data_IF_231063574641
#
_entry.id   IF_231063574641
#
_cell.length_a   1.000
_cell.length_b   1.000
_cell.length_c   1.000
_cell.angle_alpha   90.00
_cell.angle_beta   90.00
_cell.angle_gamma   90.00
#
_symmetry.space_group_name_H-M   'P 1'
#
loop_
_entity.id
_entity.type
_entity.pdbx_description
1 polymer ?
#
# COMPACT_ATOMS: atom_id res chain seq x y z
N UNK A 1 0.73 23.41 10.66
CA UNK A 1 0.99 24.34 11.58
C UNK A 1 1.78 25.25 10.36
N UNK A 2 1.85 26.71 10.48
CA UNK A 2 2.51 27.68 9.64
C UNK A 2 4.14 27.17 10.54
N UNK A 3 5.03 26.82 9.61
CA UNK A 3 6.50 26.73 9.39
C UNK A 3 7.57 27.41 9.73
N UNK A 4 7.82 28.05 10.34
CA UNK A 4 8.78 29.42 10.42
C UNK A 4 10.40 28.97 11.05
N UNK A 5 11.03 28.62 9.75
CA UNK A 5 12.72 28.07 10.17
C UNK A 5 13.45 29.25 10.30
N UNK A 6 13.95 29.58 12.02
CA UNK A 6 15.13 30.36 12.00
C UNK A 6 15.90 29.81 12.47
N UNK A 7 16.97 30.55 11.99
CA UNK A 7 18.68 30.40 12.22
C UNK A 7 19.24 31.59 12.76
N UNK A 8 19.56 31.09 13.79
CA UNK A 8 20.63 31.57 14.71
C UNK A 8 22.17 32.19 13.97
N UNK A 9 22.30 33.62 13.75
CA UNK A 9 23.52 34.03 12.83
C UNK A 9 24.40 34.78 13.45
N UNK A 10 24.37 35.29 14.76
CA UNK A 10 25.05 35.42 15.79
C UNK A 10 24.29 35.79 17.16
N UNK A 11 25.34 37.27 17.77
CA UNK A 11 25.18 36.67 19.43
C UNK A 11 23.25 36.57 19.97
N UNK A 12 22.66 37.73 19.01
CA UNK A 12 21.39 38.26 19.36
C UNK A 12 20.35 38.16 18.07
N UNK A 13 20.70 37.67 17.01
CA UNK A 13 20.24 37.84 15.74
C UNK A 13 19.57 36.70 14.83
N UNK A 14 18.49 36.22 14.72
CA UNK A 14 17.79 35.32 13.85
C UNK A 14 17.94 35.67 12.37
N UNK A 15 17.67 35.06 11.60
CA UNK A 15 17.29 34.77 10.14
C UNK A 15 16.16 33.87 9.56
N UNK A 16 15.38 33.92 9.48
CA UNK A 16 14.45 33.24 8.50
C UNK A 16 14.92 32.29 7.67
N UNK A 17 15.13 31.08 7.76
CA UNK A 17 15.62 30.03 6.98
C UNK A 17 14.59 29.44 6.02
N UNK A 18 13.71 29.24 6.32
CA UNK A 18 12.68 28.72 6.00
C UNK A 18 11.07 29.27 5.91
N UNK A 19 10.11 29.44 5.27
CA UNK A 19 8.52 30.00 5.64
C UNK A 19 7.76 29.00 4.64
N UNK A 20 7.07 28.34 5.20
CA UNK A 20 6.03 27.66 4.62
C UNK A 20 4.71 28.24 4.74
N UNK A 21 4.27 28.88 4.05
CA UNK A 21 3.45 29.58 3.66
C UNK A 21 1.76 29.63 2.94
N UNK A 22 1.62 28.67 4.22
CA UNK A 22 -0.12 27.58 3.93
C UNK A 22 -0.60 28.78 4.36
N UNK A 23 -1.00 29.84 5.26
CA UNK A 23 -1.68 30.50 6.41
C UNK A 23 -2.31 31.93 5.45
N UNK A 24 -3.82 32.43 5.44
CA UNK A 24 -4.07 33.80 4.97
C UNK A 24 -4.84 34.24 6.57
N UNK A 25 -4.40 34.24 7.55
CA UNK A 25 -4.56 34.60 8.92
C UNK A 25 -3.67 35.31 9.55
N UNK A 26 -4.51 36.03 10.73
CA UNK A 26 -3.91 36.88 11.45
C UNK A 26 -3.32 35.62 12.61
N UNK A 27 -2.16 35.99 13.65
CA UNK A 27 -1.82 35.03 14.93
C UNK A 27 -2.95 35.65 15.90
N UNK A 28 -2.89 34.18 16.37
CA UNK A 28 -3.62 33.93 18.11
C UNK A 28 -3.34 34.90 19.00
N UNK A 29 -4.60 35.62 19.70
CA UNK A 29 -4.40 36.86 20.54
C UNK A 29 -3.71 35.43 21.92
N UNK A 30 -3.04 36.06 23.31
CA UNK A 30 -3.15 35.80 24.56
C UNK A 30 -4.23 34.79 25.15
N UNK A 31 -5.18 35.55 24.58
CA UNK A 31 -6.46 34.95 24.86
C UNK A 31 -7.19 33.56 24.61
N UNK A 32 -6.44 33.56 23.32
CA UNK A 32 -7.00 32.16 22.37
C UNK A 32 -5.88 31.12 22.79
N UNK A 33 -4.49 31.65 23.19
CA UNK A 33 -3.11 30.36 22.90
C UNK A 33 -4.19 29.42 23.87
N UNK A 34 -4.85 29.19 24.55
CA UNK A 34 -4.80 27.84 25.06
C UNK A 34 -5.64 27.00 24.47
N UNK A 35 -6.64 27.04 23.36
CA UNK A 35 -7.12 26.59 22.47
C UNK A 35 -6.05 25.97 21.32
N UNK A 36 -4.88 26.73 21.46
CA UNK A 36 -3.38 26.57 19.94
C UNK A 36 -3.18 24.76 20.72
N UNK A 37 -3.33 23.74 19.47
CA UNK A 37 -2.56 22.68 20.02
C UNK A 37 -1.40 22.43 20.22
N UNK A 38 -0.53 22.90 20.07
CA UNK A 38 0.90 22.60 20.85
C UNK A 38 0.86 23.17 22.31
N UNK A 39 -0.50 23.47 22.89
CA UNK A 39 -0.35 24.36 24.34
C UNK A 39 -1.30 23.65 25.20
N UNK A 40 -1.54 22.45 24.49
CA UNK A 40 -2.75 21.67 24.78
C UNK A 40 -1.98 20.32 24.86
N UNK A 41 -1.24 20.37 26.50
CA UNK A 41 -0.28 19.48 26.54
C UNK A 41 -0.35 19.27 28.36
N UNK A 42 -0.45 17.94 28.77
CA UNK A 42 -0.70 18.06 30.20
C UNK A 42 0.64 18.07 30.65
N UNK A 43 0.96 18.93 31.78
CA UNK A 43 1.82 19.28 32.76
C UNK A 43 2.30 18.17 33.38
N UNK A 44 3.64 17.73 33.44
CA UNK A 44 4.26 16.13 33.99
C UNK A 44 3.27 15.91 35.31
N UNK A 45 3.26 16.91 36.32
CA UNK A 45 2.29 16.80 37.49
C UNK A 45 1.37 15.89 37.39
N UNK A 46 0.21 16.59 36.39
CA UNK A 46 -1.08 16.25 35.68
C UNK A 46 -0.62 14.85 34.92
N UNK A 47 0.26 14.39 34.55
CA UNK A 47 0.44 13.13 33.65
C UNK A 47 0.63 12.36 35.01
N UNK A 48 1.41 12.37 35.95
CA UNK A 48 1.58 11.74 36.93
C UNK A 48 0.22 11.53 38.19
N UNK A 49 -0.27 12.71 38.13
CA UNK A 49 -1.72 12.51 38.63
C UNK A 49 -2.40 10.96 38.34
N UNK A 50 -2.86 11.58 36.60
CA UNK A 50 -4.01 10.62 35.74
C UNK A 50 -3.23 9.16 35.97
N UNK A 51 -1.50 9.19 35.88
CA UNK A 51 -0.92 7.44 36.23
C UNK A 51 -1.73 7.00 37.39
N UNK A 52 -1.35 7.68 38.77
CA UNK A 52 -2.03 7.32 40.15
C UNK A 52 -3.42 6.87 40.28
N UNK A 53 -4.62 7.90 39.65
CA UNK A 53 -5.42 7.01 39.44
C UNK A 53 -5.48 5.99 38.62
N UNK A 54 -5.15 5.78 37.68
CA UNK A 54 -4.96 4.33 36.39
C UNK A 54 -4.65 3.48 37.76
N UNK A 55 -3.26 3.45 38.47
CA UNK A 55 -2.81 2.46 39.82
C UNK A 55 -4.12 1.96 40.67
N UNK A 56 -5.09 3.19 41.29
CA UNK A 56 -6.38 3.46 41.94
C UNK A 56 -7.58 2.84 41.50
N UNK A 57 -7.12 2.37 40.18
CA UNK A 57 -8.31 1.36 39.11
C UNK A 57 -9.40 2.87 38.67
N UNK A 58 -8.77 3.34 38.89
CA UNK A 58 -9.92 5.35 38.31
C UNK A 58 -9.75 5.36 36.82
N UNK A 59 -10.42 5.57 35.67
CA UNK A 59 -10.17 5.30 34.45
C UNK A 59 -9.73 6.92 34.25
N UNK A 60 -8.94 6.70 32.90
CA UNK A 60 -8.61 7.94 32.27
C UNK A 60 -9.53 9.52 32.66
N UNK A 61 -10.32 9.06 31.89
CA UNK A 61 -11.87 10.16 31.54
C UNK A 61 -11.90 10.58 33.14
N UNK A 62 -12.60 9.66 34.03
CA UNK A 62 -12.52 10.21 35.43
C UNK A 62 -11.48 10.84 36.31
N UNK A 63 -10.27 10.35 35.39
CA UNK A 63 -9.00 10.81 36.28
C UNK A 63 -8.70 12.33 35.62
N UNK A 64 -8.86 12.40 34.66
CA UNK A 64 -8.88 14.00 33.86
C UNK A 64 -10.25 14.67 34.05
N UNK A 65 -11.11 14.23 34.26
CA UNK A 65 -12.06 15.22 34.76
C UNK A 65 -11.55 15.51 36.47
N UNK A 66 -11.28 14.32 37.36
CA UNK A 66 -11.04 14.82 38.90
C UNK A 66 -9.48 16.40 38.30
N UNK A 67 -8.55 15.87 37.92
CA UNK A 67 -7.87 16.62 37.37
C UNK A 67 -7.75 18.17 37.49
N UNK A 68 -9.12 18.36 36.17
CA UNK A 68 -9.35 19.59 36.17
C UNK A 68 -10.33 20.27 37.31
N UNK A 69 -10.64 19.51 37.37
CA UNK A 69 -11.56 19.94 38.88
C UNK A 69 -10.63 20.54 40.03
N UNK A 70 -9.55 19.65 40.49
CA UNK A 70 -8.10 20.26 41.12
C UNK A 70 -7.30 20.89 41.05
N UNK A 71 -7.05 21.41 39.55
CA UNK A 71 -6.67 22.39 38.99
C UNK A 71 -7.38 23.55 38.42
N UNK A 72 -8.61 23.51 38.66
CA UNK A 72 -10.06 24.78 38.38
C UNK A 72 -10.21 24.84 37.15
N UNK A 73 -10.27 23.85 36.41
CA UNK A 73 -10.62 24.00 34.74
C UNK A 73 -9.84 23.62 33.96
N UNK A 74 -9.96 23.45 32.75
CA UNK A 74 -9.88 22.91 31.72
C UNK A 74 -8.43 23.62 31.29
N UNK A 75 -8.00 25.00 31.31
CA UNK A 75 -7.08 25.36 30.61
C UNK A 75 -5.87 25.14 31.21
N UNK A 76 -6.47 25.06 32.96
CA UNK A 76 -5.19 24.73 34.08
C UNK A 76 -4.55 23.69 33.82
N UNK A 77 -5.28 22.25 32.96
CA UNK A 77 -5.07 20.99 33.12
C UNK A 77 -4.14 20.95 31.88
N UNK A 78 -4.04 22.55 30.74
CA UNK A 78 -3.49 22.29 29.76
C UNK A 78 -4.49 21.35 28.67
N UNK A 79 -5.41 21.85 28.56
CA UNK A 79 -6.59 21.28 27.97
C UNK A 79 -7.80 21.97 27.68
N UNK A 80 -8.67 21.44 26.75
CA UNK A 80 -10.34 21.90 26.10
C UNK A 80 -10.85 20.83 26.55
N UNK A 81 -12.16 21.09 27.24
CA UNK A 81 -13.74 20.11 27.01
C UNK A 81 -13.59 18.88 25.68
N UNK A 82 -12.93 19.38 24.40
CA UNK A 82 -12.44 18.03 23.69
C UNK A 82 -11.44 17.48 23.69
N UNK A 83 -10.62 17.83 24.40
CA UNK A 83 -9.43 16.81 25.02
C UNK A 83 -9.99 15.83 25.74
N UNK A 84 -10.95 15.64 26.88
CA UNK A 84 -11.28 14.42 27.33
C UNK A 84 -11.48 12.97 26.61
N UNK A 85 -11.85 13.52 25.18
CA UNK A 85 -12.01 12.35 24.47
C UNK A 85 -11.32 11.74 23.99
N UNK A 86 -11.57 9.96 23.74
CA UNK A 86 -10.26 9.76 22.51
C UNK A 86 -10.63 9.49 21.06
N UNK A 87 -9.65 10.72 20.61
CA UNK A 87 -9.66 11.02 19.23
C UNK A 87 -8.96 10.53 18.38
N UNK A 88 -7.99 9.44 18.86
CA UNK A 88 -7.11 8.75 17.67
C UNK A 88 -6.40 7.29 18.40
N UNK A 89 -6.68 6.27 17.94
CA UNK A 89 -5.51 4.82 18.69
C UNK A 89 -4.75 4.40 17.31
N UNK A 90 -3.40 4.08 17.35
CA UNK A 90 -2.72 3.66 16.95
C UNK A 90 -1.77 2.25 17.17
N UNK A 91 -2.17 0.93 16.58
CA UNK A 91 -1.29 -0.02 17.34
C UNK A 91 -0.94 -1.10 16.06
N UNK A 92 0.57 -1.02 16.71
CA UNK A 92 0.81 -2.48 15.78
C UNK A 92 1.74 -3.62 16.71
N UNK A 93 1.92 -4.79 16.43
CA UNK A 93 2.59 -5.31 17.59
C UNK A 93 3.82 -6.17 17.11
N UNK A 94 4.82 -6.84 17.71
CA UNK A 94 5.79 -7.15 16.93
C UNK A 94 5.64 -8.15 15.99
N UNK A 95 4.60 -8.89 15.52
CA UNK A 95 4.82 -9.85 14.58
C UNK A 95 4.01 -8.40 13.08
N UNK A 96 3.32 -7.98 13.50
CA UNK A 96 2.98 -6.94 12.51
C UNK A 96 4.22 -6.19 11.93
N UNK A 97 4.80 -5.85 12.66
CA UNK A 97 6.22 -4.30 12.65
C UNK A 97 7.28 -5.66 11.78
N UNK A 98 7.55 -6.89 12.12
CA UNK A 98 8.34 -8.03 11.21
C UNK A 98 7.74 -7.89 10.00
N UNK A 99 6.25 -8.22 10.03
CA UNK A 99 5.68 -8.29 8.27
C UNK A 99 6.14 -7.23 7.61
N UNK A 100 5.93 -6.26 8.32
CA UNK A 100 6.39 -4.69 7.39
C UNK A 100 7.56 -5.07 7.22
N UNK A 101 9.04 -5.48 7.89
CA UNK A 101 10.07 -5.11 7.92
C UNK A 101 10.29 -5.72 6.41
N UNK A 102 9.36 -7.05 6.03
CA UNK A 102 9.65 -8.01 4.92
C UNK A 102 9.11 -7.30 4.07
N UNK A 103 7.78 -6.97 4.01
CA UNK A 103 6.60 -6.98 2.84
C UNK A 103 6.97 -5.32 2.29
N UNK A 104 7.01 -4.58 3.14
CA UNK A 104 7.39 -3.25 2.73
C UNK A 104 6.47 -2.16 2.21
N UNK A 105 5.42 -2.61 1.54
CA UNK A 105 4.39 -2.05 0.73
C UNK A 105 2.95 -2.10 1.58
N UNK A 106 2.21 -1.02 1.30
CA UNK A 106 1.61 -0.35 2.25
C UNK A 106 -0.11 -0.11 1.30
N UNK A 107 -1.23 -0.13 1.92
CA UNK A 107 -2.78 -0.53 2.03
C UNK A 107 -2.93 -0.14 3.05
N UNK A 108 -3.81 1.54 2.95
CA UNK A 108 -4.72 1.99 3.90
C UNK A 108 -5.76 2.23 3.44
N UNK A 109 -7.00 1.71 4.17
CA UNK A 109 -8.59 2.08 3.28
C UNK A 109 -9.29 2.21 5.22
N UNK A 110 -9.83 3.53 5.05
CA UNK A 110 -10.67 3.28 5.66
C UNK A 110 -12.06 2.62 5.75
N UNK A 111 -12.46 2.12 6.53
CA UNK A 111 -13.81 1.37 6.72
C UNK A 111 -14.62 1.93 8.26
N UNK A 112 -15.84 2.41 7.54
CA UNK A 112 -17.01 3.76 8.08
C UNK A 112 -17.26 3.13 9.47
N UNK A 113 -17.74 3.43 10.54
CA UNK A 113 -18.00 3.43 11.54
C UNK A 113 -18.41 2.18 12.82
N UNK A 114 -16.82 1.91 12.57
CA UNK A 114 -17.09 -0.16 12.89
C UNK A 114 -17.18 -0.21 14.67
N UNK A 115 -17.51 0.45 15.28
CA UNK A 115 -18.09 0.74 16.82
C UNK A 115 -19.33 1.75 17.33
N UNK A 116 -19.14 1.15 18.61
CA UNK A 116 -20.83 2.04 19.06
C UNK A 116 -20.30 3.86 19.77
N UNK A 117 -19.05 4.12 19.14
CA UNK A 117 -18.23 5.32 18.81
C UNK A 117 -18.32 6.07 17.81
N UNK A 118 -18.75 5.23 16.35
CA UNK A 118 -18.32 5.88 15.11
C UNK A 118 -17.31 5.86 15.02
N UNK A 119 -16.20 5.56 15.40
CA UNK A 119 -14.81 5.33 15.41
C UNK A 119 -14.37 4.72 14.02
N UNK A 120 -13.77 5.13 12.92
CA UNK A 120 -13.11 4.72 11.83
C UNK A 120 -12.18 3.87 11.81
N UNK A 121 -12.23 2.87 11.73
CA UNK A 121 -11.24 1.77 11.35
C UNK A 121 -10.04 1.91 9.66
N UNK A 122 -9.00 1.73 10.24
CA UNK A 122 -8.22 1.90 9.21
C UNK A 122 -7.01 1.09 8.87
N UNK A 123 -7.04 -0.17 8.62
CA UNK A 123 -5.83 -1.38 8.83
C UNK A 123 -5.03 -1.19 7.80
N UNK A 124 -3.35 -0.88 8.53
CA UNK A 124 -2.55 -0.67 7.18
C UNK A 124 -2.28 -2.26 6.89
N UNK A 125 -1.98 -2.46 5.35
CA UNK A 125 -2.41 -3.60 5.07
C UNK A 125 -1.04 -3.93 3.62
N UNK A 126 -0.91 -5.12 3.31
CA UNK A 126 -0.25 -5.36 2.01
C UNK A 126 -0.20 -6.93 1.82
N UNK A 127 0.86 -7.35 1.35
CA UNK A 127 1.08 -8.97 0.43
C UNK A 127 1.80 -9.72 0.74
N UNK A 128 1.56 -10.11 1.47
CA UNK A 128 2.48 -11.29 2.03
C UNK A 128 2.95 -12.80 0.84
N UNK A 129 3.83 -13.62 0.59
CA UNK A 129 4.88 -14.54 0.00
C UNK A 129 4.04 -15.50 -0.29
N UNK A 130 2.74 -15.66 -0.12
CA UNK A 130 1.90 -16.54 -0.92
C UNK A 130 0.88 -15.27 -1.49
N UNK A 131 1.00 -14.01 -1.48
CA UNK A 131 0.28 -12.94 -2.31
C UNK A 131 -1.51 -12.75 -1.62
N UNK A 132 -1.28 -13.44 -0.15
CA UNK A 132 -2.45 -12.85 0.84
C UNK A 132 -2.35 -11.63 1.71
N UNK A 133 -3.40 -11.12 1.94
CA UNK A 133 -3.47 -10.15 2.87
C UNK A 133 -2.99 -10.19 4.11
N UNK A 134 -1.99 -9.42 4.38
CA UNK A 134 -1.28 -8.98 5.47
C UNK A 134 -1.27 -7.66 6.26
N UNK A 135 -1.45 -7.83 7.56
CA UNK A 135 -1.51 -6.64 8.44
C UNK A 135 -0.38 -6.60 9.21
N UNK A 136 -0.21 -4.63 8.76
CA UNK A 136 0.93 -3.95 9.93
C UNK A 136 0.83 -3.39 10.91
N UNK A 137 -0.77 -2.91 10.94
CA UNK A 137 -0.65 -2.20 12.47
C UNK A 137 -2.39 -1.78 11.71
N UNK A 138 -2.92 -0.69 12.58
CA UNK A 138 -4.29 -0.69 12.58
C UNK A 138 -4.61 0.68 13.43
N UNK A 139 -5.32 1.82 12.81
CA UNK A 139 -5.75 3.09 13.50
C UNK A 139 -7.60 2.68 13.46
N UNK A 140 -7.51 3.80 14.72
CA UNK A 140 -9.06 4.03 15.25
C UNK A 140 -8.94 5.50 15.12
N UNK A 141 -10.35 6.24 14.58
CA UNK A 141 -9.61 7.91 14.40
C UNK A 141 -11.63 8.34 14.41
N UNK A 142 -11.50 9.55 14.99
CA UNK A 142 -12.64 9.91 15.45
C UNK A 142 -13.32 10.93 14.54
N UNK A 143 -11.95 11.68 13.16
CA UNK A 143 -12.67 11.92 12.21
C UNK A 143 -11.70 11.82 11.18
N UNK A 144 -12.09 12.30 9.50
CA UNK A 144 -10.91 12.29 8.62
C UNK A 144 -10.81 13.82 8.32
N UNK A 145 -9.99 14.29 8.68
CA UNK A 145 -9.02 15.18 7.99
C UNK A 145 -7.53 15.28 8.14
N UNK A 146 -7.07 16.41 7.07
CA UNK A 146 -5.52 16.22 6.93
C UNK A 146 -4.49 16.50 8.32
N UNK A 147 -4.89 17.03 9.31
CA UNK A 147 -4.50 16.77 11.09
C UNK A 147 -4.38 14.98 11.40
N UNK A 148 -5.33 14.58 11.40
CA UNK A 148 -5.98 13.28 11.65
C UNK A 148 -4.87 12.19 10.68
N UNK A 149 -4.91 12.35 9.64
CA UNK A 149 -4.32 11.41 8.35
C UNK A 149 -2.40 11.93 8.79
N UNK A 150 -1.99 13.29 9.02
CA UNK A 150 -0.73 13.42 9.31
C UNK A 150 -0.43 12.89 10.40
N UNK A 151 -1.20 12.62 11.48
CA UNK A 151 -0.83 12.01 12.92
C UNK A 151 -0.73 10.47 12.56
N UNK A 152 -1.64 9.84 11.76
CA UNK A 152 -1.37 8.41 11.50
C UNK A 152 -0.31 8.02 11.10
N UNK A 153 0.45 8.99 9.59
CA UNK A 153 1.05 8.64 8.92
C UNK A 153 2.58 9.02 9.85
N UNK A 154 2.36 9.97 10.89
CA UNK A 154 3.87 10.29 11.92
C UNK A 154 3.84 9.07 12.48
N UNK A 155 3.07 8.57 13.65
CA UNK A 155 2.66 7.29 14.36
C UNK A 155 3.01 6.40 13.62
N UNK A 156 2.35 5.77 12.32
CA UNK A 156 2.94 4.71 11.30
C UNK A 156 4.31 4.61 11.41
N UNK A 157 4.90 6.04 11.05
CA UNK A 157 6.82 5.77 10.36
C UNK A 157 7.79 5.81 11.67
N UNK A 158 7.09 6.41 13.02
CA UNK A 158 7.66 6.17 14.37
C UNK A 158 7.66 5.13 15.00
N UNK A 159 7.00 4.02 14.61
CA UNK A 159 6.22 2.71 14.83
C UNK A 159 7.18 1.77 13.99
N UNK A 160 7.40 2.05 12.70
CA UNK A 160 7.46 1.08 11.56
C UNK A 160 9.17 1.43 10.93
N UNK A 161 9.58 2.62 11.53
CA UNK A 161 10.83 2.97 11.43
C UNK A 161 11.65 3.26 9.88
N UNK A 162 10.60 3.21 8.74
CA UNK A 162 10.78 3.18 7.92
C UNK A 162 9.44 3.69 6.77
N UNK A 163 9.51 4.28 6.25
CA UNK A 163 8.75 5.04 4.55
C UNK A 163 8.73 3.34 3.85
N UNK A 164 7.10 3.25 3.51
CA UNK A 164 6.51 2.56 2.72
C UNK A 164 7.46 3.03 1.17
N UNK A 165 7.93 1.65 0.30
CA UNK A 165 7.86 2.22 -0.93
C UNK A 165 7.02 2.65 -1.90
N UNK A 166 5.88 2.30 -1.23
CA UNK A 166 4.09 2.69 -2.18
C UNK A 166 3.19 2.62 -0.88
N UNK A 167 2.42 3.59 -0.89
CA UNK A 167 1.44 3.56 -0.31
C UNK A 167 -0.28 3.62 -1.41
N UNK A 168 -0.97 2.91 -0.94
CA UNK A 168 -1.90 2.86 -1.36
C UNK A 168 -3.69 3.45 -0.89
N UNK A 169 -3.98 4.30 -1.25
CA UNK A 169 -4.94 5.42 -0.50
C UNK A 169 -6.74 4.82 -1.01
N UNK A 170 -7.44 5.36 -0.76
CA UNK A 170 -8.87 5.85 -1.72
C UNK A 170 -8.57 7.22 -2.43
N UNK A 171 -9.76 7.70 -2.43
CA UNK A 171 -9.79 9.25 -3.63
C UNK A 171 -9.92 10.18 -2.01
N UNK A 172 -9.59 10.22 -0.77
CA UNK A 172 -9.62 11.20 0.05
C UNK A 172 -8.43 12.49 0.20
N UNK A 173 -9.08 13.46 -0.33
CA UNK A 173 -8.07 14.64 -0.40
C UNK A 173 -7.40 14.59 0.59
N UNK A 174 -7.51 14.53 2.47
CA UNK A 174 -6.89 14.83 3.38
C UNK A 174 -5.79 13.97 3.26
N UNK A 175 -6.10 12.89 3.06
CA UNK A 175 -4.92 11.64 3.07
C UNK A 175 -3.87 12.23 1.79
N UNK A 176 -4.27 12.58 0.72
CA UNK A 176 -3.29 12.62 -0.43
C UNK A 176 -2.26 13.95 0.25
N UNK A 177 -3.21 15.11 0.62
CA UNK A 177 -2.20 15.89 1.25
C UNK A 177 -0.87 15.52 2.77
N UNK A 178 -1.92 14.64 3.42
CA UNK A 178 -0.96 13.93 4.85
C UNK A 178 -0.07 13.36 4.14
N UNK A 179 -0.16 12.46 3.33
CA UNK A 179 0.77 11.26 2.43
C UNK A 179 2.14 12.52 1.51
N UNK A 180 1.77 13.63 1.17
CA UNK A 180 2.41 14.75 0.52
C UNK A 180 3.33 15.12 1.93
N UNK A 181 2.71 15.59 2.22
CA UNK A 181 3.11 15.87 3.73
C UNK A 181 4.23 15.22 4.91
N UNK A 182 3.87 14.13 5.08
CA UNK A 182 4.39 13.17 6.02
C UNK A 182 5.66 12.14 5.06
N UNK A 183 5.16 11.76 3.89
CA UNK A 183 5.28 10.63 3.06
C UNK A 183 6.56 10.82 1.91
N UNK A 184 7.76 11.67 2.07
CA UNK A 184 7.77 12.13 0.76
C UNK A 184 8.61 11.32 -0.15
N UNK A 185 9.38 10.26 0.45
CA UNK A 185 9.81 9.15 -0.42
C UNK A 185 8.88 8.05 -0.68
N UNK A 186 7.13 8.20 -0.49
CA UNK A 186 6.72 7.17 -0.91
C UNK A 186 5.78 7.21 -1.78
N UNK A 187 5.85 6.41 -3.04
CA UNK A 187 4.69 6.69 -4.02
C UNK A 187 3.42 6.47 -3.81
N UNK A 188 2.78 7.60 -3.54
CA UNK A 188 1.17 7.50 -3.96
C UNK A 188 0.58 7.07 -4.66
N UNK A 189 -0.41 6.42 -4.29
CA UNK A 189 -1.40 5.47 -5.50
C UNK A 189 -2.54 5.46 -5.54
N UNK A 190 -3.53 5.66 -6.07
CA UNK A 190 -4.85 5.25 -5.48
C UNK A 190 -5.88 3.82 -6.04
N UNK A 191 -6.69 3.25 -4.81
CA UNK A 191 -6.68 2.51 -5.08
C UNK A 191 -8.09 2.39 -5.95
N UNK A 192 -7.89 1.41 -6.98
CA UNK A 192 -8.31 1.02 -8.49
C UNK A 192 -9.79 0.14 -7.62
N UNK A 193 -10.23 -0.22 -6.76
CA UNK A 193 -11.25 -0.98 -6.10
C UNK A 193 -12.12 0.44 -5.96
N UNK A 194 -12.14 1.86 -5.17
CA UNK A 194 -12.78 2.25 -5.07
C UNK A 194 -13.20 3.12 -5.94
N UNK A 195 -12.23 3.53 -7.17
CA UNK A 195 -12.25 4.20 -8.40
C UNK A 195 -13.24 3.08 -9.01
N UNK A 196 -13.79 1.81 -9.65
CA UNK A 196 -14.28 0.84 -9.89
C UNK A 196 -15.41 1.10 -9.40
N UNK A 197 -15.69 1.12 -8.10
CA UNK A 197 -17.32 1.52 -7.32
C UNK A 197 -18.02 2.40 -7.83
N UNK A 198 -17.14 3.37 -7.78
CA UNK A 198 -17.66 4.92 -8.24
C UNK A 198 -18.24 5.02 -9.95
N UNK A 199 -17.88 4.03 -10.76
CA UNK A 199 -18.00 4.33 -12.36
C UNK A 199 -19.62 3.91 -12.11
N UNK A 200 -20.08 3.22 -11.70
CA UNK A 200 -21.34 2.49 -11.72
C UNK A 200 -22.19 4.04 -11.42
N UNK A 201 -21.87 5.13 -10.51
CA UNK A 201 -22.53 5.82 -9.95
C UNK A 201 -22.42 7.13 -10.60
N UNK A 202 -21.74 7.18 -11.74
CA UNK A 202 -20.88 8.05 -12.73
C UNK A 202 -21.72 7.83 -14.35
N UNK A 203 -22.33 6.58 -14.42
CA UNK A 203 -22.77 6.05 -15.67
C UNK A 203 -24.25 6.76 -15.95
N UNK A 204 -24.43 7.08 -17.25
CA UNK A 204 -26.09 7.02 -17.83
C UNK A 204 -26.60 6.11 -17.28
N UNK A 205 -28.04 5.79 -16.81
CA UNK A 205 -28.66 5.05 -16.49
C UNK A 205 -28.25 3.95 -17.60
N UNK A 206 -28.93 4.02 -18.72
CA UNK A 206 -28.64 3.14 -20.05
C UNK A 206 -27.54 2.33 -20.02
N UNK A 207 -26.34 2.62 -19.31
CA UNK A 207 -24.94 2.39 -19.73
C UNK A 207 -24.78 1.31 -18.54
N UNK A 208 -25.18 1.84 -17.52
CA UNK A 208 -25.30 1.08 -15.53
C UNK A 208 -24.82 -0.66 -16.60
N UNK A 209 -26.27 -1.16 -17.06
CA UNK A 209 -26.12 -2.20 -17.34
C UNK A 209 -25.72 -2.97 -18.72
N UNK A 210 -25.23 -2.00 -19.46
CA UNK A 210 -24.32 -2.17 -20.57
C UNK A 210 -23.05 -3.02 -20.62
N UNK A 211 -23.27 -4.34 -20.85
CA UNK A 211 -22.45 -5.33 -21.01
C UNK A 211 -21.08 -4.96 -22.05
N UNK A 212 -21.90 -4.54 -23.03
CA UNK A 212 -20.24 -3.79 -24.07
C UNK A 212 -19.99 -3.26 -23.46
N UNK A 213 -20.67 -1.93 -23.14
CA UNK A 213 -19.41 -0.94 -22.06
C UNK A 213 -18.69 -1.79 -20.98
N UNK A 214 -19.03 -2.26 -20.21
CA UNK A 214 -18.86 -2.98 -18.99
C UNK A 214 -17.38 -3.82 -19.78
N UNK A 215 -17.29 -4.60 -20.92
CA UNK A 215 -16.22 -5.52 -21.74
C UNK A 215 -15.44 -4.78 -22.11
N UNK A 216 -15.94 -3.53 -22.77
CA UNK A 216 -14.34 -2.63 -23.43
C UNK A 216 -14.02 -1.96 -21.95
N UNK A 217 -14.25 -1.13 -21.33
CA UNK A 217 -13.89 -0.36 -20.36
C UNK A 217 -13.41 -1.06 -19.60
N UNK A 218 -13.74 -2.29 -18.96
CA UNK A 218 -12.54 -3.38 -18.36
C UNK A 218 -11.38 -3.36 -19.15
N UNK A 219 -11.47 -4.12 -20.06
CA UNK A 219 -10.48 -4.49 -21.41
C UNK A 219 -9.57 -3.34 -21.16
N UNK A 220 -10.03 -2.04 -20.88
CA UNK A 220 -8.78 -0.91 -21.11
C UNK A 220 -8.46 -0.79 -20.01
N UNK A 221 -9.04 -0.81 -19.03
CA UNK A 221 -8.56 -0.09 -17.52
C UNK A 221 -7.75 -1.66 -16.88
N UNK A 222 -7.97 -2.54 -17.47
CA UNK A 222 -7.23 -3.78 -16.43
C UNK A 222 -6.14 -4.12 -17.74
N UNK A 223 -5.94 -3.25 -18.78
CA UNK A 223 -4.74 -3.96 -19.75
C UNK A 223 -3.53 -3.79 -18.93
N UNK A 224 -2.84 -5.19 -19.19
CA UNK A 224 -1.30 -4.98 -18.63
C UNK A 224 -0.48 -4.96 -19.79
N UNK A 225 -0.52 -4.38 -20.93
CA UNK A 225 0.64 -4.37 -21.95
C UNK A 225 -0.22 -2.66 -22.93
N UNK A 226 -1.20 -2.28 -22.63
CA UNK A 226 -1.60 -1.11 -23.84
C UNK A 226 0.17 0.39 -23.60
N UNK A 227 0.39 0.45 -24.84
CA UNK A 227 1.16 2.05 -24.38
C UNK A 227 0.08 2.84 -23.99
N UNK A 228 0.61 4.03 -23.64
CA UNK A 228 -0.16 5.31 -23.04
C UNK A 228 -0.66 6.00 -24.17
N UNK A 229 0.11 6.03 -25.48
CA UNK A 229 -0.77 6.75 -26.51
C UNK A 229 -2.24 6.22 -26.93
N UNK A 230 -2.06 4.38 -26.84
CA UNK A 230 -2.94 3.72 -27.30
C UNK A 230 -4.12 4.33 -26.42
N UNK A 231 -3.35 3.73 -25.13
CA UNK A 231 -4.68 4.02 -23.85
C UNK A 231 -5.12 5.21 -24.05
N UNK A 232 -4.69 6.09 -24.15
CA UNK A 232 -5.41 7.79 -24.06
C UNK A 232 -6.63 7.98 -25.52
N UNK A 233 -5.80 7.32 -26.90
CA UNK A 233 -6.51 7.24 -27.95
C UNK A 233 -8.18 6.49 -27.47
N UNK A 234 -7.66 4.96 -27.04
CA UNK A 234 -8.90 4.45 -26.73
C UNK A 234 -10.12 4.78 -25.99
N UNK A 235 -9.47 5.89 -24.78
CA UNK A 235 -9.91 5.96 -23.83
C UNK A 235 -11.23 7.16 -24.14
N UNK A 236 -10.75 7.99 -25.25
CA UNK A 236 -11.28 9.24 -25.47
C UNK A 236 -12.42 8.56 -26.46
N UNK A 237 -11.96 7.69 -27.31
CA UNK A 237 -13.20 7.02 -27.98
C UNK A 237 -13.70 5.98 -27.09
N UNK A 238 -14.09 5.71 -26.63
CA UNK A 238 -14.84 4.94 -25.34
C UNK A 238 -15.84 6.33 -24.91
N UNK A 239 -14.98 6.86 -24.35
CA UNK A 239 -15.66 8.00 -23.63
C UNK A 239 -16.69 9.27 -25.04
N UNK A 240 -16.22 9.16 -25.72
CA UNK A 240 -17.03 9.74 -27.10
C UNK A 240 -18.22 9.08 -27.53
N UNK A 241 -17.86 7.43 -27.98
CA UNK A 241 -19.05 6.84 -28.12
C UNK A 241 -19.79 6.47 -27.04
N UNK A 242 -19.83 6.42 -26.21
CA UNK A 242 -20.94 6.42 -25.18
C UNK A 242 -21.46 7.43 -24.73
N UNK A 243 -21.50 8.83 -24.89
CA UNK A 243 -21.62 9.84 -24.63
C UNK A 243 -21.42 10.26 -23.18
N UNK A 244 -19.98 10.20 -23.01
CA UNK A 244 -19.18 10.56 -21.20
C UNK A 244 -18.14 11.90 -21.40
N UNK A 245 -17.98 12.18 -22.72
CA UNK A 245 -16.80 12.75 -23.03
C UNK A 245 -16.95 14.75 -21.71
N UNK A 246 -18.53 14.75 -22.08
CA UNK A 246 -18.18 15.72 -21.35
C UNK A 246 -18.55 16.00 -19.56
N UNK A 247 -18.52 14.10 -18.90
CA UNK A 247 -19.25 14.31 -17.65
C UNK A 247 -17.73 14.53 -16.98
N UNK A 248 -17.72 15.51 -16.33
CA UNK A 248 -16.85 15.92 -14.85
C UNK A 248 -15.61 14.88 -14.60
N UNK A 249 -16.45 14.10 -13.90
CA UNK A 249 -15.65 12.90 -13.12
C UNK A 249 -14.45 12.21 -14.29
N UNK A 250 -15.29 11.89 -15.54
CA UNK A 250 -14.41 11.10 -16.39
C UNK A 250 -12.97 12.12 -17.01
N UNK A 251 -13.24 13.10 -16.73
CA UNK A 251 -12.27 13.99 -17.32
C UNK A 251 -11.45 13.95 -16.01
N UNK A 252 -11.70 14.40 -14.94
CA UNK A 252 -10.74 14.39 -13.73
C UNK A 252 -10.20 13.27 -13.21
N UNK A 253 -10.70 12.16 -13.96
CA UNK A 253 -9.73 10.60 -13.92
C UNK A 253 -8.86 10.48 -14.71
N UNK A 254 -9.07 11.04 -15.91
CA UNK A 254 -7.74 10.92 -16.79
C UNK A 254 -6.76 12.01 -16.24
N UNK A 255 -7.15 12.86 -15.93
CA UNK A 255 -5.72 14.14 -14.95
C UNK A 255 -4.62 13.77 -13.90
N UNK A 256 -5.42 12.50 -13.35
CA UNK A 256 -4.76 12.35 -12.38
C UNK A 256 -4.33 11.16 -12.66
N UNK A 257 -4.46 10.27 -13.79
CA UNK A 257 -4.27 9.18 -14.52
C UNK A 257 -2.13 10.30 -15.12
N UNK A 258 -2.87 11.21 -15.98
CA UNK A 258 -1.60 11.78 -16.46
C UNK A 258 -0.60 11.92 -15.32
N UNK A 259 -0.62 12.34 -14.05
CA UNK A 259 -0.32 12.30 -13.41
C UNK A 259 0.39 11.65 -12.12
N UNK A 260 0.39 10.17 -12.84
CA UNK A 260 0.73 9.06 -12.71
C UNK A 260 -0.03 8.23 -11.53
N UNK A 261 -0.90 8.31 -11.12
CA UNK A 261 -1.62 8.51 -9.60
C UNK A 261 -2.58 7.06 -9.87
N UNK A 262 -3.15 6.59 -11.09
CA UNK A 262 -3.88 5.88 -11.50
C UNK A 262 -4.01 4.59 -12.24
N UNK A 263 -3.06 4.70 -13.39
CA UNK A 263 -2.87 3.78 -14.13
C UNK A 263 -1.50 3.40 -14.56
N UNK A 264 -0.27 4.22 -13.80
CA UNK A 264 1.01 3.58 -13.88
C UNK A 264 1.38 3.46 -15.66
N UNK A 265 1.39 3.50 -16.91
CA UNK A 265 1.71 2.80 -17.73
C UNK A 265 2.49 3.83 -18.76
N UNK A 266 2.71 5.08 -18.11
CA UNK A 266 3.54 5.84 -18.66
C UNK A 266 5.07 5.32 -18.36
N UNK A 267 5.19 5.07 -17.12
CA UNK A 267 6.07 5.29 -16.75
C UNK A 267 6.84 3.38 -15.50
N UNK A 268 6.75 2.32 -16.23
CA UNK A 268 7.25 0.85 -16.30
C UNK A 268 8.62 1.18 -15.64
N UNK A 269 9.49 1.70 -15.00
CA UNK A 269 10.36 1.86 -14.18
C UNK A 269 10.43 1.36 -12.69
N UNK A 270 9.47 1.16 -12.18
CA UNK A 270 9.34 0.92 -10.98
C UNK A 270 8.81 -0.99 -10.64
N UNK A 271 10.19 -1.09 -9.37
CA UNK A 271 9.87 -2.65 -9.40
C UNK A 271 8.02 -3.14 -8.69
N UNK A 272 7.38 -3.83 -8.90
CA UNK A 272 6.23 -4.60 -8.30
C UNK A 272 5.11 -3.69 -8.21
N UNK A 273 4.81 -2.32 -9.05
CA UNK A 273 3.83 -1.41 -9.48
C UNK A 273 2.64 -2.35 -9.88
N UNK A 274 2.05 -3.33 -10.35
CA UNK A 274 0.94 -4.39 -10.67
C UNK A 274 0.55 -5.19 -9.56
N UNK A 275 1.61 -5.24 -8.69
CA UNK A 275 0.53 -6.12 -7.05
C UNK A 275 -0.53 -5.21 -6.91
N UNK A 276 -0.53 -3.79 -7.02
CA UNK A 276 -0.91 -3.15 -6.11
C UNK A 276 -2.26 -2.29 -7.27
N UNK A 277 -2.02 -3.11 -8.29
CA UNK A 277 -3.41 -2.30 -9.33
C UNK A 277 -4.36 -2.94 -9.20
N UNK A 278 -4.20 -4.45 -8.53
CA UNK A 278 -5.32 -5.43 -8.00
C UNK A 278 -6.20 -4.44 -7.15
N UNK A 279 -7.71 -4.78 -7.12
CA UNK A 279 -8.98 -4.49 -6.31
C UNK A 279 -8.33 -5.06 -5.56
N UNK A 280 -7.65 -6.47 -5.66
CA UNK A 280 -7.48 -7.68 -4.50
C UNK A 280 -7.27 -7.49 -3.29
N UNK A 281 -6.86 -5.73 -2.97
CA UNK A 281 -5.94 -6.04 -1.61
C UNK A 281 -7.00 -5.22 -0.66
N UNK A 282 -7.78 -4.21 -1.23
CA UNK A 282 -8.50 -3.78 -0.73
C UNK A 282 -9.93 -4.65 -0.18
N UNK A 283 -10.62 -5.27 -1.38
CA UNK A 283 -11.44 -6.41 -1.56
C UNK A 283 -11.34 -7.06 -0.43
N UNK A 284 -10.45 -7.44 -0.15
CA UNK A 284 -9.85 -9.14 0.69
C UNK A 284 -9.79 -8.66 1.85
N UNK A 285 -9.03 -7.55 2.09
CA UNK A 285 -8.70 -6.76 3.34
C UNK A 285 -10.71 -6.45 3.93
N UNK A 286 -11.10 -5.46 3.09
CA UNK A 286 -12.60 -5.32 3.83
C UNK A 286 -13.37 -6.45 3.88
N UNK A 287 -13.33 -7.67 2.93
CA UNK A 287 -13.94 -8.83 3.26
C UNK A 287 -13.44 -9.47 4.19
N UNK A 288 -12.03 -9.72 4.57
CA UNK A 288 -11.32 -9.93 5.65
C UNK A 288 -12.14 -9.29 7.20
N UNK A 289 -11.92 -8.39 7.40
CA UNK A 289 -12.37 -7.22 8.70
C UNK A 289 -13.61 -7.37 8.77
N UNK A 290 -14.60 -7.25 7.78
CA UNK A 290 -16.46 -7.30 7.74
C UNK A 290 -16.83 -8.67 8.62
N UNK A 291 -16.35 -9.70 8.89
CA UNK A 291 -16.54 -10.97 9.60
C UNK A 291 -16.22 -10.42 11.22
N UNK A 292 -15.53 -10.00 11.42
CA UNK A 292 -15.11 -9.37 12.88
C UNK A 292 -15.86 -8.14 13.08
N UNK A 293 -16.09 -7.13 12.02
CA UNK A 293 -16.29 -5.65 13.25
C UNK A 293 -17.74 -5.82 13.33
N UNK A 294 -18.04 -5.09 14.48
CA UNK A 294 -19.73 -5.16 14.95
C UNK A 294 -19.62 -3.83 15.51
N UNK A 295 -20.68 -3.53 14.95
CA UNK A 295 -21.02 -1.82 14.92
C UNK A 295 -21.44 -1.01 16.98
N UNK A 296 -21.55 -2.33 17.42
CA UNK A 296 -22.93 -2.05 18.63
C UNK A 296 -21.65 -2.37 19.77
N UNK A 297 -20.00 -3.02 18.92
CA UNK A 297 -18.58 -2.94 20.10
C UNK A 297 -18.40 -2.13 20.81
N UNK A 298 -18.08 -1.96 22.33
CA UNK A 298 -17.48 -1.11 23.16
C UNK A 298 -15.94 -1.02 22.24
N UNK A 299 -14.60 -0.50 22.50
CA UNK A 299 -13.32 -0.27 22.23
C UNK A 299 -12.75 -1.87 22.68
N UNK A 300 -12.72 -2.26 24.19
CA UNK A 300 -12.65 -3.46 24.72
C UNK A 300 -12.87 -5.07 23.59
N UNK A 301 -14.41 -4.82 23.44
CA UNK A 301 -14.87 -5.99 22.42
C UNK A 301 -13.94 -5.82 21.25
N UNK A 302 -14.18 -5.04 20.32
CA UNK A 302 -13.82 -3.80 19.28
C UNK A 302 -12.15 -4.73 18.91
N UNK A 303 -11.19 -4.48 20.47
CA UNK A 303 -9.38 -5.20 20.41
C UNK A 303 -10.14 -6.67 20.62
N UNK A 304 -10.61 -7.11 21.25
CA UNK A 304 -10.38 -8.81 20.94
C UNK A 304 -11.36 -9.16 19.89
N UNK A 305 -12.12 -8.77 19.11
CA UNK A 305 -12.35 -9.38 17.55
C UNK A 305 -11.22 -9.01 17.40
N UNK A 306 -10.47 -7.74 16.94
CA UNK A 306 -9.23 -7.50 15.62
C UNK A 306 -7.95 -8.59 16.40
N UNK A 307 -7.64 -9.21 17.66
CA UNK A 307 -6.80 -9.99 18.32
C UNK A 307 -7.31 -11.28 17.54
N UNK A 308 -8.70 -12.04 17.33
CA UNK A 308 -9.37 -12.92 16.68
C UNK A 308 -9.25 -13.28 15.42
N UNK A 309 -8.91 -11.72 14.62
CA UNK A 309 -9.00 -12.01 13.59
C UNK A 309 -7.44 -12.01 13.22
N UNK A 310 -6.57 -11.37 13.87
CA UNK A 310 -4.88 -11.33 13.90
C UNK A 310 -4.70 -12.76 13.89
N UNK A 311 -5.22 -13.58 15.02
CA UNK A 311 -4.58 -14.99 15.06
C UNK A 311 -5.30 -15.97 14.27
N UNK A 312 -6.73 -15.79 13.17
CA UNK A 312 -7.36 -15.94 12.33
C UNK A 312 -6.09 -16.47 11.03
N UNK A 313 -5.78 -14.41 10.69
CA UNK A 313 -4.88 -14.72 9.52
C UNK A 313 -3.68 -15.45 9.98
N UNK A 314 -2.77 -15.66 11.10
CA UNK A 314 -1.43 -15.84 11.44
C UNK A 314 -1.37 -17.52 10.91
N UNK A 315 -2.59 -18.19 11.84
CA UNK A 315 -2.81 -19.30 11.93
C UNK A 315 -2.57 -20.00 10.65
N UNK A 316 -3.32 -19.15 9.47
CA UNK A 316 -3.79 -19.63 8.07
C UNK A 316 -2.42 -19.24 7.52
N UNK A 317 -1.30 -18.10 7.56
CA UNK A 317 -0.17 -17.96 7.33
C UNK A 317 0.57 -19.11 7.34
N UNK A 318 0.76 -19.40 8.74
CA UNK A 318 1.51 -20.85 9.52
C UNK A 318 1.38 -21.69 8.66
N UNK A 319 0.24 -22.51 8.73
CA UNK A 319 -0.07 -23.22 7.97
C UNK A 319 0.19 -23.67 6.25
N UNK A 320 -0.08 -22.56 5.95
CA UNK A 320 0.41 -22.46 4.63
C UNK A 320 2.48 -22.55 4.40
N UNK A 321 2.90 -21.95 5.31
CA UNK A 321 4.50 -22.16 4.83
C UNK A 321 4.90 -23.49 5.44
N UNK A 322 3.96 -24.19 6.37
CA UNK A 322 4.45 -25.88 7.10
C UNK A 322 4.07 -26.14 5.91
N UNK A 323 2.97 -26.08 5.04
CA UNK A 323 2.50 -27.15 3.97
C UNK A 323 3.67 -26.94 2.54
N UNK A 324 4.25 -25.65 2.15
CA UNK A 324 4.97 -24.93 1.69
C UNK A 324 6.70 -25.35 2.00
N UNK A 325 6.94 -26.08 3.34
CA UNK A 325 8.35 -26.52 3.79
C UNK A 325 7.92 -28.08 3.83
N UNK A 326 6.66 -28.94 3.27
CA UNK A 326 6.66 -30.62 3.57
C UNK A 326 6.55 -30.18 2.34
N UNK A 327 5.91 -29.91 1.69
CA UNK A 327 5.42 -30.40 -0.28
C UNK A 327 6.13 -29.43 -0.84
N UNK A 328 6.73 -30.23 -1.89
CA UNK A 328 7.09 -29.45 -3.62
C UNK A 328 6.08 -29.85 -4.37
N UNK A 329 4.82 -28.76 -4.97
CA UNK A 329 4.37 -28.96 -6.33
C UNK A 329 4.94 -29.69 -7.19
N UNK A 330 4.23 -30.16 -7.84
CA UNK A 330 4.18 -31.29 -9.32
C UNK A 330 4.49 -30.29 -10.22
N UNK A 331 5.86 -30.37 -10.85
CA UNK A 331 5.94 -29.44 -12.27
C UNK A 331 5.14 -30.39 -13.74
N UNK A 332 5.18 -29.33 -14.57
CA UNK A 332 4.39 -29.57 -15.94
C UNK A 332 5.25 -29.79 -17.12
N UNK A 333 6.38 -29.29 -16.71
CA UNK A 333 7.36 -29.57 -18.06
C UNK A 333 8.65 -30.44 -17.67
N UNK A 334 9.75 -30.83 -18.88
CA UNK A 334 10.66 -31.46 -18.22
C UNK A 334 12.14 -30.50 -18.17
N UNK A 335 12.05 -29.33 -17.94
CA UNK A 335 12.62 -28.11 -17.42
C UNK A 335 13.19 -27.75 -16.36
N UNK A 336 14.39 -27.92 -16.13
CA UNK A 336 14.98 -28.25 -14.85
C UNK A 336 15.09 -26.63 -13.93
N UNK A 337 15.06 -25.84 -14.73
CA UNK A 337 14.34 -24.22 -13.87
C UNK A 337 12.86 -24.57 -13.45
N UNK A 338 12.47 -25.32 -13.83
CA UNK A 338 10.71 -25.26 -13.13
C UNK A 338 10.95 -26.09 -11.93
N UNK A 339 11.27 -26.71 -12.09
CA UNK A 339 12.00 -27.86 -10.26
C UNK A 339 12.45 -27.09 -9.71
N UNK A 340 13.52 -26.02 -10.03
CA UNK A 340 14.38 -25.10 -9.20
C UNK A 340 13.04 -24.14 -8.70
N UNK A 341 12.20 -23.32 -9.48
CA UNK A 341 10.76 -22.63 -9.60
C UNK A 341 9.65 -23.49 -8.25
N UNK A 342 10.02 -24.65 -8.13
CA UNK A 342 9.20 -25.32 -7.23
C UNK A 342 9.87 -24.97 -6.01
N UNK A 343 11.09 -25.20 -5.82
CA UNK A 343 12.20 -25.06 -4.52
C UNK A 343 11.85 -24.05 -3.92
N UNK A 344 11.57 -22.56 -4.52
CA UNK A 344 12.15 -21.59 -4.32
C UNK A 344 11.02 -20.70 -4.05
N UNK A 345 9.96 -20.85 -4.65
CA UNK A 345 8.80 -20.12 -4.84
C UNK A 345 7.32 -20.74 -3.64
N UNK A 346 6.50 -20.05 -3.29
CA UNK A 346 5.62 -20.66 -1.97
C UNK A 346 4.79 -21.23 -3.12
N UNK A 347 3.86 -22.47 -2.97
CA UNK A 347 3.13 -23.07 -3.78
C UNK A 347 2.21 -22.38 -4.79
N UNK A 348 1.61 -21.30 -4.21
CA UNK A 348 1.09 -20.28 -4.59
C UNK A 348 1.22 -19.41 -5.91
N UNK A 349 2.62 -19.33 -5.33
CA UNK A 349 3.35 -18.10 -6.30
C UNK A 349 4.39 -19.11 -7.72
N UNK A 350 4.20 -20.35 -7.02
CA UNK A 350 4.92 -20.96 -7.91
C UNK A 350 3.65 -21.52 -9.58
N UNK A 351 2.46 -21.74 -9.02
CA UNK A 351 1.27 -21.98 -9.85
C UNK A 351 1.58 -20.80 -11.01
N UNK A 352 1.71 -19.49 -10.70
CA UNK A 352 1.71 -18.75 -11.76
C UNK A 352 3.25 -18.35 -12.76
N UNK A 353 4.38 -18.75 -11.76
CA UNK A 353 5.80 -19.16 -12.14
C UNK A 353 5.24 -20.19 -13.80
N UNK A 354 4.71 -21.79 -13.13
CA UNK A 354 4.65 -22.75 -14.14
C UNK A 354 3.30 -22.02 -15.18
N UNK A 355 2.95 -21.69 -14.62
CA UNK A 355 1.70 -21.22 -15.97
C UNK A 355 2.90 -20.27 -17.02
N UNK A 356 3.50 -19.42 -16.50
CA UNK A 356 4.99 -18.74 -17.53
C UNK A 356 5.39 -19.50 -17.96
N UNK A 357 5.69 -20.86 -17.74
CA UNK A 357 7.11 -21.34 -18.03
C UNK A 357 6.11 -22.32 -19.39
N UNK A 358 5.18 -22.95 -18.40
CA UNK A 358 4.13 -23.63 -19.44
C UNK A 358 3.95 -22.52 -20.86
N UNK A 359 3.73 -21.85 -20.65
CA UNK A 359 3.06 -20.68 -22.05
C UNK A 359 4.55 -20.57 -22.76
N UNK A 360 5.60 -20.42 -22.42
CA UNK A 360 7.18 -20.07 -23.08
C UNK A 360 7.13 -21.98 -23.63
N UNK A 361 6.77 -22.66 -23.17
CA UNK A 361 7.02 -24.70 -23.47
C UNK A 361 6.25 -24.54 -24.78
N UNK A 362 5.02 -24.05 -24.96
CA UNK A 362 4.00 -24.39 -25.76
C UNK A 362 3.56 -23.38 -26.18
N UNK A 363 3.82 -22.15 -26.28
CA UNK A 363 3.47 -21.22 -27.21
C UNK A 363 3.83 -20.21 -27.14
N UNK A 364 5.18 -20.03 -27.04
CA UNK A 364 6.13 -19.18 -27.31
C UNK A 364 7.39 -19.80 -28.10
N UNK A 365 7.69 -18.65 -29.42
CA UNK A 365 8.72 -19.40 -30.64
C UNK A 365 9.20 -17.74 -30.49
N UNK A 366 10.64 -18.11 -31.05
CA UNK A 366 11.60 -17.33 -31.41
C UNK A 366 12.10 -16.77 -32.78
N UNK A 367 11.33 -15.98 -33.07
CA UNK A 367 10.91 -15.89 -35.51
C UNK A 367 12.12 -14.87 -34.60
N UNK A 368 12.98 -13.97 -34.64
CA UNK A 368 13.70 -13.19 -35.04
C UNK A 368 15.35 -13.01 -33.80
N UNK A 369 16.19 -13.21 -34.98
CA UNK A 369 17.53 -13.01 -33.87
C UNK A 369 18.22 -11.91 -34.16
N UNK A 370 18.27 -10.71 -33.92
CA UNK A 370 19.68 -9.86 -34.30
C UNK A 370 20.85 -9.48 -33.31
N UNK A 371 21.98 -9.97 -33.82
CA UNK A 371 23.00 -10.23 -32.83
C UNK A 371 23.94 -8.95 -33.31
N UNK A 372 24.00 -8.49 -31.84
CA UNK A 372 25.05 -7.60 -31.39
C UNK A 372 26.02 -7.85 -30.82
N UNK A 373 27.25 -7.01 -30.63
CA UNK A 373 28.32 -7.27 -30.02
C UNK A 373 27.95 -7.40 -28.73
N UNK A 374 27.46 -6.55 -27.54
CA UNK A 374 27.55 -6.22 -26.15
C UNK A 374 26.38 -6.97 -26.02
N UNK A 375 25.45 -6.88 -26.70
CA UNK A 375 23.77 -7.35 -26.38
C UNK A 375 22.97 -8.27 -27.71
N UNK A 376 21.96 -9.20 -27.59
CA UNK A 376 21.30 -9.91 -28.17
C UNK A 376 20.49 -9.98 -28.17
N UNK A 377 19.16 -9.28 -29.34
CA UNK A 377 17.91 -9.24 -29.30
C UNK A 377 17.28 -10.48 -30.61
N UNK A 378 16.46 -11.00 -29.27
CA UNK A 378 15.48 -11.64 -29.96
C UNK A 378 14.03 -11.33 -29.62
N UNK A 379 13.32 -11.71 -30.90
CA UNK A 379 11.84 -11.23 -31.44
C UNK A 379 10.86 -13.04 -30.74
N UNK A 380 10.26 -12.78 -30.01
CA UNK A 380 9.33 -13.65 -29.49
C UNK A 380 8.18 -13.58 -29.34
N UNK A 381 7.41 -14.47 -30.29
CA UNK A 381 5.93 -14.36 -30.92
C UNK A 381 5.18 -15.02 -29.47
N UNK A 382 4.35 -14.78 -28.86
CA UNK A 382 3.62 -15.64 -28.12
C UNK A 382 2.34 -16.14 -28.63
N UNK A 383 1.43 -16.99 -28.17
CA UNK A 383 0.38 -17.64 -28.67
C UNK A 383 -0.91 -16.49 -28.54
N UNK A 384 -0.68 -15.21 -28.77
CA UNK A 384 -1.55 -14.38 -28.98
C UNK A 384 -1.19 -14.17 -30.27
N UNK A 385 -0.26 -13.96 -31.43
CA UNK A 385 0.10 -13.65 -32.69
C UNK A 385 0.90 -12.24 -32.08
N UNK A 386 1.55 -12.05 -31.11
CA UNK A 386 2.03 -10.34 -30.95
C UNK A 386 3.60 -10.95 -30.52
N UNK A 387 4.37 -9.99 -30.98
CA UNK A 387 6.08 -9.99 -30.78
C UNK A 387 5.91 -9.33 -29.60
N UNK A 388 7.50 -9.77 -28.61
CA UNK A 388 7.88 -9.00 -27.86
C UNK A 388 9.44 -9.48 -28.21
N UNK A 389 9.94 -7.94 -27.48
CA UNK A 389 11.41 -8.22 -27.81
C UNK A 389 12.35 -8.81 -26.55
N UNK A 390 13.25 -9.56 -26.34
CA UNK A 390 14.13 -9.61 -25.18
C UNK A 390 15.42 -9.77 -25.68
N UNK A 391 15.93 -8.36 -24.87
CA UNK A 391 17.18 -8.09 -24.71
C UNK A 391 18.12 -8.66 -23.90
N UNK A 392 19.25 -9.04 -24.35
CA UNK A 392 20.31 -10.32 -23.80
C UNK A 392 21.50 -9.88 -23.78
N UNK A 393 21.69 -8.91 -22.23
CA UNK A 393 23.24 -8.56 -22.56
C UNK A 393 24.04 -9.62 -22.05
N UNK A 394 25.16 -9.71 -22.58
CA UNK A 394 26.55 -10.73 -22.67
C UNK A 394 27.12 -10.58 -21.44
N UNK A 395 27.26 -9.47 -21.03
CA UNK A 395 28.11 -9.28 -20.13
C UNK A 395 28.19 -9.45 -18.56
N UNK A 396 26.58 -8.79 -18.20
CA UNK A 396 25.59 -8.69 -17.09
C UNK A 396 24.90 -10.37 -16.97
N UNK A 397 24.75 -10.46 -18.29
CA UNK A 397 24.21 -12.01 -18.58
C UNK A 397 22.77 -11.73 -17.99
N UNK A 398 22.28 -10.98 -18.43
CA UNK A 398 20.81 -10.33 -17.96
C UNK A 398 19.81 -10.52 -19.47
N UNK A 399 18.81 -10.91 -19.22
CA UNK A 399 17.49 -11.61 -20.12
C UNK A 399 16.84 -10.02 -19.85
N UNK A 400 16.38 -8.89 -20.99
CA UNK A 400 15.24 -8.11 -20.12
C UNK A 400 14.06 -8.07 -21.63
N UNK A 401 12.68 -8.14 -20.94
CA UNK A 401 11.61 -8.32 -21.88
C UNK A 401 10.62 -6.92 -22.11
N UNK A 402 10.50 -6.79 -23.48
CA UNK A 402 10.00 -5.73 -23.65
C UNK A 402 8.45 -5.41 -22.59
N UNK A 403 8.08 -6.83 -22.68
CA UNK A 403 6.83 -6.66 -21.85
C UNK A 403 6.94 -6.47 -20.37
N UNK A 404 7.42 -6.13 -20.08
CA UNK A 404 8.21 -5.66 -18.40
C UNK A 404 7.67 -6.29 -17.33
N UNK A 405 7.66 -7.51 -17.84
CA UNK A 405 6.38 -8.36 -16.67
C UNK A 405 7.48 -8.47 -15.13
N UNK A 406 8.79 -8.89 -15.44
CA UNK A 406 9.39 -9.20 -14.01
C UNK A 406 9.22 -7.51 -13.54
N UNK A 407 9.54 -6.33 -13.64
CA UNK A 407 9.40 -5.33 -13.09
C UNK A 407 7.98 -4.88 -12.57
N UNK A 408 7.37 -5.31 -13.39
CA UNK A 408 5.83 -4.85 -13.07
C UNK A 408 5.21 -5.96 -11.95
N UNK A 409 5.75 -7.03 -11.63
CA UNK A 409 5.35 -8.54 -11.15
C UNK A 409 6.67 -8.94 -9.92
N UNK A 410 7.47 -8.69 -10.48
CA UNK A 410 8.67 -9.26 -9.86
C UNK A 410 8.74 -10.64 -9.95
N UNK A 411 8.03 -11.47 -11.74
CA UNK A 411 8.04 -12.46 -11.96
C UNK A 411 8.48 -12.52 -13.20
N UNK A 412 9.63 -13.63 -13.95
CA UNK A 412 9.20 -13.62 -15.15
C UNK A 412 8.45 -13.82 -16.08
N UNK A 413 8.35 -13.48 -17.44
CA UNK A 413 7.85 -13.73 -17.89
C UNK A 413 7.93 -15.13 -19.43
N UNK A 414 6.96 -15.86 -19.83
CA UNK A 414 7.25 -16.37 -20.63
C UNK A 414 8.41 -16.20 -21.64
N UNK A 415 8.34 -14.77 -22.24
CA UNK A 415 9.27 -14.96 -23.17
C UNK A 415 10.73 -15.10 -22.72
N UNK A 416 11.57 -14.39 -21.70
CA UNK A 416 12.35 -14.89 -20.94
C UNK A 416 12.68 -16.21 -20.64
N UNK A 417 11.50 -16.94 -19.95
CA UNK A 417 11.49 -18.75 -19.93
C UNK A 417 12.17 -19.49 -21.44
N UNK A 418 11.60 -18.75 -22.51
CA UNK A 418 12.15 -19.16 -23.85
C UNK A 418 13.66 -19.24 -23.94
N UNK A 419 14.49 -18.12 -23.45
CA UNK A 419 16.01 -17.57 -23.62
C UNK A 419 15.80 -18.66 -22.67
N UNK A 420 15.78 -18.92 -21.18
CA UNK A 420 16.57 -20.00 -20.67
C UNK A 420 16.88 -21.25 -21.38
N UNK A 421 15.83 -21.87 -21.77
CA UNK A 421 15.72 -23.14 -22.43
C UNK A 421 16.42 -22.82 -24.03
N UNK A 422 16.77 -21.64 -24.40
CA UNK A 422 18.32 -22.18 -25.71
C UNK A 422 19.23 -22.23 -25.10
N UNK A 423 19.66 -21.42 -23.93
CA UNK A 423 20.54 -20.86 -23.20
C UNK A 423 21.39 -22.51 -22.07
N UNK A 424 19.96 -23.37 -22.26
CA UNK A 424 20.39 -24.48 -21.59
C UNK A 424 20.25 -23.76 -20.11
N UNK A 425 19.70 -23.50 -19.57
CA UNK A 425 19.88 -22.82 -18.05
C UNK A 425 19.37 -24.02 -16.74
N UNK A 426 19.63 -24.24 -16.23
CA UNK A 426 19.44 -25.72 -15.38
C UNK A 426 18.49 -24.96 -14.30
N UNK A 427 19.09 -23.82 -13.84
CA UNK A 427 18.34 -22.93 -12.65
C UNK A 427 17.92 -21.56 -12.98
N UNK A 428 16.69 -20.89 -12.37
CA UNK A 428 16.80 -19.73 -12.63
C UNK A 428 17.62 -18.85 -11.71
N UNK A 429 18.75 -18.16 -12.67
CA UNK A 429 19.21 -16.88 -11.76
C UNK A 429 18.67 -15.97 -10.77
N UNK A 430 19.77 -15.95 -9.65
CA UNK A 430 19.40 -15.01 -8.29
C UNK A 430 18.78 -13.62 -8.82
N UNK A 431 19.45 -13.12 -9.74
CA UNK A 431 19.05 -11.69 -9.96
C UNK A 431 17.71 -11.92 -10.43
N UNK A 432 17.01 -12.93 -10.37
CA UNK A 432 15.63 -12.60 -11.37
C UNK A 432 14.58 -13.51 -9.93
N UNK A 433 15.34 -13.90 -9.01
CA UNK A 433 14.46 -14.09 -7.74
C UNK A 433 14.25 -13.27 -6.58
N UNK A 434 12.69 -12.59 -6.82
CA UNK A 434 12.58 -11.47 -5.72
C UNK A 434 12.44 -12.40 -4.70
N UNK A 435 13.26 -12.03 -3.78
CA UNK A 435 12.96 -12.45 -1.85
C UNK A 435 12.03 -12.91 -1.63
N UNK A 436 11.08 -11.38 -1.35
CA UNK A 436 9.35 -11.52 -0.92
C UNK A 436 8.59 -12.83 -1.71
N UNK A 437 9.30 -13.21 -2.49
CA UNK A 437 8.24 -14.75 -2.81
C UNK A 437 8.70 -15.84 -2.86
N UNK A 438 9.78 -15.89 -2.06
CA UNK A 438 10.14 -17.08 -1.81
C UNK A 438 9.68 -17.61 -0.69
N UNK A 439 9.42 -19.19 -0.09
CA UNK A 439 9.65 -19.64 0.79
C UNK A 439 11.04 -19.11 1.97
N UNK A 440 11.71 -18.52 1.91
CA UNK A 440 12.89 -18.10 2.52
C UNK A 440 12.34 -16.66 3.14
N UNK A 441 11.31 -15.31 3.03
CA UNK A 441 11.22 -14.50 2.54
C UNK A 441 11.29 -14.03 3.60
N UNK A 442 10.92 -14.74 5.01
CA UNK A 442 11.14 -14.08 6.22
C UNK A 442 12.41 -14.07 6.63
N UNK A 443 13.51 -14.94 6.14
CA UNK A 443 15.17 -14.58 6.37
C UNK A 443 15.42 -13.28 6.00
N UNK A 444 14.81 -12.67 4.97
CA UNK A 444 15.52 -11.61 4.21
C UNK A 444 14.47 -10.24 4.27
N UNK A 445 14.51 -9.63 5.40
CA UNK A 445 14.06 -8.47 6.02
C UNK A 445 14.84 -7.76 4.77
N UNK A 446 13.84 -6.21 4.40
CA UNK A 446 14.06 -5.59 3.08
C UNK A 446 15.43 -4.50 4.01
N UNK A 447 15.91 -4.62 5.51
CA UNK A 447 17.05 -3.36 5.50
C UNK A 447 17.72 -3.83 6.88
N UNK A 448 17.76 -5.21 7.00
CA UNK A 448 18.60 -5.97 8.59
C UNK A 448 18.84 -5.13 9.50
N UNK A 449 17.35 -4.51 9.42
CA UNK A 449 17.57 -3.81 11.23
C UNK A 449 16.90 -4.88 11.93
N UNK A 450 17.82 -4.85 13.29
CA UNK A 450 17.56 -5.53 14.23
C UNK A 450 16.67 -4.29 15.05
N UNK A 451 15.26 -4.59 14.90
CA UNK A 451 14.45 -3.77 16.22
C UNK A 451 14.55 -4.62 17.31
N UNK A 452 15.37 -3.49 18.10
CA UNK A 452 15.82 -4.00 19.68
C UNK A 452 14.14 -4.81 20.48
N UNK A 453 12.91 -4.24 20.13
CA UNK A 453 11.93 -5.10 20.24
C UNK A 453 11.07 -6.38 19.81
N UNK A 454 12.28 -6.79 19.06
CA UNK A 454 11.82 -8.12 18.62
C UNK A 454 12.76 -9.57 19.36
N UNK A 455 13.58 -8.97 20.53
CA UNK A 455 14.12 -10.01 21.49
C UNK A 455 13.12 -10.18 22.31
#
# INVERSE_FOLDING_TARGET
>A
MARLILKLCGQDEYVVSGFLEGHTHPLVTEEFKKYLKVNRKLGFVHYNFILDCARANIGPMSSFRICKEVVGGYSNAGATDKDDNLTSIFWADPTARRNYSIFGDVSIDCTYKTNRYEMIFAPFTGKDNHGKIVTFGAVLLSGENHESYEWVFEKFIECMRRHPSMIITDQDPAMKIAVQCILHDTRHRLCMWHIMLKVPERLLTHLKNDESFKKIFNALVWSDLIEPDVFDAKWDAILIVYGLADESWFRSMFAIRILGAIFGHGFPTHPMSVIYRTTSISESMNSFFNNYLNYGANLVEFMMYFDSAMDTQRNAYDLQNSIDHSTLPKTSTPWKFEHHAATIYTTKLFVKVQEEIERACYHCNVVRIEPGDSCITYGVEDGSDQTFTVSYDKVEDTAVCSCKKFVRKGLLCCHIFVLFNQFKWDEIPKKYVVSRWTRAAHLNPLDGIEDPLLE
#
